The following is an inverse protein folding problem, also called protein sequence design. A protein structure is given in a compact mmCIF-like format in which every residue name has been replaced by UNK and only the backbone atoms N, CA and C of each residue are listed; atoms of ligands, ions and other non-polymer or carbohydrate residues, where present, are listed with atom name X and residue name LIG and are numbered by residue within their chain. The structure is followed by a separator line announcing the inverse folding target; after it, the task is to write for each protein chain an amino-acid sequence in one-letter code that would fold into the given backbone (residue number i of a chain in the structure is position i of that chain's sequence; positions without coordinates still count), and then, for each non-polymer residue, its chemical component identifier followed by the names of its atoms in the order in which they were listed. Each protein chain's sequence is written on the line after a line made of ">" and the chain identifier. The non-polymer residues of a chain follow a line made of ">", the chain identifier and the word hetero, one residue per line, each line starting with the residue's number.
data_IF_328742118916
#
_entry.id   IF_328742118916
#
_cell.length_a   1.000
_cell.length_b   1.000
_cell.length_c   1.000
_cell.angle_alpha   90.00
_cell.angle_beta   90.00
_cell.angle_gamma   90.00
#
_symmetry.space_group_name_H-M   'P 1'
#
loop_
_entity.id
_entity.type
_entity.pdbx_description
1 polymer ?
#
# COMPACT_ATOMS: atom_id res chain seq x y z
N UNK A 1 9.38 -27.26 -13.25
CA UNK A 1 9.05 -25.90 -13.56
C UNK A 1 10.27 -24.70 -12.80
N UNK A 2 11.25 -24.69 -13.31
CA UNK A 2 12.44 -23.76 -12.93
C UNK A 2 11.30 -22.22 -12.93
N UNK A 3 11.32 -21.66 -11.37
CA UNK A 3 10.39 -20.46 -10.79
C UNK A 3 11.17 -19.78 -11.59
N UNK A 4 10.16 -18.58 -12.47
CA UNK A 4 11.21 -17.63 -13.21
C UNK A 4 11.22 -16.84 -11.68
N UNK A 5 12.72 -16.21 -11.56
CA UNK A 5 13.26 -15.67 -10.45
C UNK A 5 13.02 -14.22 -10.78
N UNK A 6 12.40 -13.37 -9.97
CA UNK A 6 11.89 -12.23 -9.99
C UNK A 6 13.11 -11.06 -9.68
N UNK A 7 13.39 -10.33 -11.11
CA UNK A 7 14.22 -9.20 -11.25
C UNK A 7 13.73 -7.76 -10.63
N UNK A 8 14.26 -7.50 -9.74
CA UNK A 8 13.38 -5.75 -9.35
C UNK A 8 14.73 -5.55 -8.32
N UNK A 9 14.99 -3.62 -8.80
CA UNK A 9 15.86 -2.70 -8.32
C UNK A 9 15.03 -2.95 -6.76
N UNK A 10 16.05 -2.97 -5.71
CA UNK A 10 15.67 -2.17 -4.38
C UNK A 10 14.96 -0.85 -4.28
N UNK A 11 15.23 -0.14 -4.78
CA UNK A 11 15.01 1.16 -4.74
C UNK A 11 13.72 1.37 -5.30
N UNK A 12 13.25 0.49 -6.52
CA UNK A 12 12.26 0.41 -7.18
C UNK A 12 11.04 -0.37 -6.58
N UNK A 13 11.17 -1.76 -5.14
CA UNK A 13 10.65 -2.01 -4.05
C UNK A 13 10.74 -1.24 -2.93
N UNK A 14 11.71 -0.18 -2.36
CA UNK A 14 11.22 1.22 -1.77
C UNK A 14 10.15 1.78 -2.36
N UNK A 15 10.00 2.18 -3.37
CA UNK A 15 8.89 3.13 -4.03
C UNK A 15 7.38 2.49 -3.72
N UNK A 16 7.60 1.19 -4.28
CA UNK A 16 6.82 1.13 -4.76
C UNK A 16 5.93 0.73 -3.05
N UNK A 17 6.72 0.17 -2.24
CA UNK A 17 6.33 0.00 -1.26
C UNK A 17 5.62 1.45 -0.26
N UNK A 18 6.36 2.33 -0.80
CA UNK A 18 5.61 3.78 -0.08
C UNK A 18 4.25 4.48 -1.07
N UNK A 19 4.17 3.94 -2.10
CA UNK A 19 3.48 4.25 -3.16
C UNK A 19 2.19 3.55 -2.66
N UNK A 20 2.51 2.42 -2.67
CA UNK A 20 0.88 1.10 -2.11
C UNK A 20 0.44 1.53 -0.66
N UNK A 21 1.43 2.17 0.39
CA UNK A 21 0.61 2.71 1.60
C UNK A 21 0.26 4.48 1.72
N UNK A 22 0.39 5.03 0.67
CA UNK A 22 0.41 6.54 0.04
C UNK A 22 -1.66 5.82 -0.45
N UNK A 23 -1.28 4.97 -1.45
CA UNK A 23 -2.41 4.51 -2.08
C UNK A 23 -4.17 4.06 -1.09
N UNK A 24 -3.26 3.50 0.07
CA UNK A 24 -4.01 2.77 0.79
C UNK A 24 -4.12 3.89 1.78
N UNK A 25 -3.89 5.05 2.40
CA UNK A 25 -4.11 6.06 3.16
C UNK A 25 -5.16 7.25 2.10
N UNK A 26 -4.86 7.24 0.96
CA UNK A 26 -5.95 8.22 0.24
C UNK A 26 -7.30 7.40 0.17
N UNK A 27 -7.38 5.40 0.16
CA UNK A 27 -8.42 5.08 0.25
C UNK A 27 -9.30 5.24 1.35
N UNK A 28 -8.27 4.89 2.47
CA UNK A 28 -8.85 5.23 4.03
C UNK A 28 -9.28 6.35 4.37
N UNK A 29 -9.10 7.71 3.26
CA UNK A 29 -10.10 8.86 3.54
C UNK A 29 -11.48 9.22 3.04
N UNK A 30 -11.44 8.11 2.08
CA UNK A 30 -12.80 8.65 1.43
C UNK A 30 -13.97 8.48 1.75
N UNK A 31 -14.38 7.23 2.69
CA UNK A 31 -15.67 7.07 3.91
C UNK A 31 -15.99 8.20 4.36
N UNK A 32 -15.32 9.64 4.53
CA UNK A 32 -15.40 10.35 4.89
C UNK A 32 -16.25 11.29 4.18
N UNK A 33 -16.14 11.19 2.65
CA UNK A 33 -17.41 11.69 1.72
C UNK A 33 -18.39 10.68 1.82
N UNK A 34 -18.66 9.95 1.65
CA UNK A 34 -19.83 9.39 1.68
C UNK A 34 -20.72 9.85 2.94
N UNK A 35 -20.26 9.74 3.90
CA UNK A 35 -20.94 10.24 5.14
C UNK A 35 -21.84 11.85 4.96
N UNK A 36 -20.92 12.61 4.08
CA UNK A 36 -21.59 13.70 3.42
C UNK A 36 -22.99 13.90 2.33
N UNK A 37 -23.00 12.56 1.95
CA UNK A 37 -24.69 12.32 1.07
C UNK A 37 -25.63 11.33 1.95
N UNK A 38 -25.80 12.21 2.86
CA UNK A 38 -27.03 12.28 3.91
C UNK A 38 -28.63 12.14 2.77
N UNK A 39 -29.42 11.40 3.47
CA UNK A 39 -31.09 12.07 2.78
C UNK A 39 -31.29 13.26 2.51
N UNK A 40 -30.98 14.25 2.94
CA UNK A 40 -31.28 15.83 2.98
C UNK A 40 -30.86 16.26 1.75
N UNK A 41 -29.26 15.70 1.53
CA UNK A 41 -28.60 16.15 0.37
C UNK A 41 -29.48 15.55 -0.80
N UNK A 42 -29.57 14.35 -0.92
CA UNK A 42 -29.78 13.30 -1.72
C UNK A 42 -31.74 13.91 -2.44
N UNK A 43 -32.80 14.26 -1.44
CA UNK A 43 -33.68 14.69 -1.77
C UNK A 43 -34.73 13.50 -2.21
N UNK A 44 -34.59 12.42 -3.24
CA UNK A 44 -35.35 11.52 -3.28
C UNK A 44 -35.26 10.02 -2.61
N UNK A 45 -35.97 9.36 -1.71
CA UNK A 45 -35.73 7.85 -1.06
C UNK A 45 -35.00 6.96 -1.66
N UNK A 46 -35.38 6.60 -2.93
CA UNK A 46 -35.13 5.67 -3.52
C UNK A 46 -33.72 5.92 -4.23
N UNK A 47 -33.38 6.89 -3.86
CA UNK A 47 -31.82 7.46 -4.92
C UNK A 47 -30.65 7.26 -3.37
N UNK A 48 -31.26 7.46 -2.53
CA UNK A 48 -30.55 7.61 -1.39
C UNK A 48 -30.65 6.40 -0.96
N UNK A 49 -31.09 5.29 -0.98
CA UNK A 49 -31.40 3.72 -0.15
C UNK A 49 -30.28 3.35 -1.41
N UNK A 50 -30.31 3.86 -2.56
CA UNK A 50 -29.26 2.60 -3.96
C UNK A 50 -27.93 3.57 -3.74
N UNK A 51 -27.50 5.17 -3.03
CA UNK A 51 -26.07 5.28 -2.85
C UNK A 51 -25.64 4.43 -1.52
N UNK A 52 -26.92 4.30 -0.46
CA UNK A 52 -26.61 3.65 0.55
C UNK A 52 -25.65 2.15 0.27
N UNK A 53 -27.09 1.62 -0.21
CA UNK A 53 -26.49 0.10 -0.83
C UNK A 53 -25.21 -0.09 -1.30
N UNK A 54 -25.07 1.16 -2.27
CA UNK A 54 -23.75 1.08 -2.60
C UNK A 54 -22.44 1.64 -2.44
N UNK A 55 -22.89 2.62 -0.85
CA UNK A 55 -21.64 2.45 0.13
C UNK A 55 -21.16 1.64 0.90
N UNK A 56 -22.29 0.63 1.60
CA UNK A 56 -21.84 -0.28 2.29
C UNK A 56 -21.32 -1.53 1.17
N UNK A 57 -21.76 -1.78 0.11
CA UNK A 57 -20.95 -2.92 -0.40
C UNK A 57 -19.42 -2.51 -1.08
N UNK A 58 -19.54 -1.17 -1.21
CA UNK A 58 -18.43 -0.05 -1.83
C UNK A 58 -17.22 -0.68 -0.50
N UNK A 59 -17.74 -0.09 0.88
CA UNK A 59 -16.72 0.11 2.28
C UNK A 59 -16.17 -1.28 2.66
N UNK A 60 -17.05 -2.06 2.56
CA UNK A 60 -16.23 -3.84 2.47
C UNK A 60 -15.05 -4.57 1.59
N UNK A 61 -15.46 -3.69 0.11
CA UNK A 61 -14.65 -4.08 -0.92
C UNK A 61 -13.58 -3.46 -0.78
N UNK A 62 -13.47 -1.88 -0.25
CA UNK A 62 -12.58 -1.34 -0.09
C UNK A 62 -11.87 -1.24 0.76
N UNK A 63 -11.86 -1.61 2.33
CA UNK A 63 -11.42 -2.24 3.46
C UNK A 63 -10.74 -3.59 2.48
N UNK A 64 -10.80 -4.53 1.89
CA UNK A 64 -10.12 -5.68 2.22
C UNK A 64 -9.36 -5.01 0.61
N UNK A 65 -9.57 -4.24 0.13
CA UNK A 65 -8.72 -3.81 -0.85
C UNK A 65 -7.38 -2.94 -0.32
N UNK A 66 -7.71 -1.89 0.49
CA UNK A 66 -6.81 -1.36 1.78
C UNK A 66 -5.69 -2.50 2.04
N UNK A 67 -6.53 -3.47 3.09
CA UNK A 67 -5.44 -4.81 4.03
C UNK A 67 -4.52 -5.07 2.90
N UNK A 68 -4.99 -5.32 1.77
CA UNK A 68 -4.05 -6.01 0.46
C UNK A 68 -3.14 -5.11 0.41
N UNK A 69 -3.48 -3.80 -0.10
CA UNK A 69 -2.61 -3.18 -0.67
C UNK A 69 -1.09 -2.56 0.81
N UNK A 70 -1.90 -2.29 1.71
CA UNK A 70 -1.13 -2.17 3.28
C UNK A 70 0.24 -3.20 3.14
N UNK A 71 -0.51 -4.51 3.13
CA UNK A 71 0.54 -5.46 3.36
C UNK A 71 1.79 -5.59 2.08
N UNK A 72 1.20 -5.95 0.82
CA UNK A 72 1.79 -5.60 -0.17
C UNK A 72 2.91 -4.79 -0.31
N UNK A 73 2.58 -3.15 0.37
CA UNK A 73 3.15 -2.12 0.41
C UNK A 73 4.58 -2.30 1.97
N UNK A 74 3.95 -3.14 2.47
CA UNK A 74 4.84 -3.54 3.70
C UNK A 74 6.11 -4.32 3.05
N UNK A 75 5.40 -5.26 3.10
CA UNK A 75 6.54 -6.35 2.30
C UNK A 75 7.35 -5.84 1.03
N UNK A 76 6.79 -5.22 0.18
CA UNK A 76 7.78 -4.44 -0.98
C UNK A 76 8.60 -3.40 -0.35
N UNK A 77 8.21 -3.11 0.82
CA UNK A 77 9.25 -1.82 1.50
C UNK A 77 10.30 -2.43 2.51
N UNK A 78 9.90 -3.75 3.27
CA UNK A 78 10.87 -4.19 4.20
C UNK A 78 12.02 -4.96 2.74
N UNK A 79 11.39 -5.47 2.07
CA UNK A 79 11.97 -6.03 1.15
C UNK A 79 13.54 -5.63 0.57
N UNK A 80 12.90 -4.27 -0.29
CA UNK A 80 13.88 -3.14 -0.84
C UNK A 80 14.88 -2.74 0.63
N UNK A 81 14.52 -2.40 1.96
CA UNK A 81 15.42 -2.05 2.85
C UNK A 81 16.27 -3.22 2.50
N UNK A 82 15.59 -4.06 3.31
CA UNK A 82 16.67 -5.27 3.80
C UNK A 82 17.98 -5.71 2.81
N UNK A 83 17.22 -5.88 1.28
CA UNK A 83 18.36 -5.89 0.22
C UNK A 83 19.38 -4.80 0.28
N UNK A 84 18.61 -3.39 0.64
CA UNK A 84 20.08 -2.41 0.82
C UNK A 84 20.91 -2.72 1.80
N UNK A 85 20.35 -2.67 3.03
CA UNK A 85 21.50 -2.79 3.99
C UNK A 85 22.29 -4.23 3.94
N UNK A 86 22.01 -5.62 2.95
CA UNK A 86 22.70 -6.37 2.89
C UNK A 86 23.89 -6.10 1.96
N UNK A 87 23.84 -5.27 0.96
CA UNK A 87 24.26 -4.52 -0.30
C UNK A 87 25.25 -3.98 0.42
N UNK A 88 24.84 -3.08 1.44
CA UNK A 88 25.81 -2.26 1.99
C UNK A 88 26.43 -2.43 3.12
N UNK A 89 26.56 -3.28 3.65
CA UNK A 89 27.26 -4.71 4.50
C UNK A 89 28.23 -5.36 3.93
N UNK A 90 28.12 -5.60 2.77
CA UNK A 90 29.19 -6.41 1.61
C UNK A 90 29.78 -5.32 0.88
N UNK A 91 29.47 -4.42 0.36
CA UNK A 91 30.19 -3.56 0.34
C UNK A 91 31.34 -2.72 1.17
N UNK A 92 30.52 -2.45 2.35
CA UNK A 92 31.73 -2.16 3.50
C UNK A 92 32.47 -3.13 3.70
N UNK A 93 32.43 -4.18 3.69
CA UNK A 93 33.44 -5.24 3.76
C UNK A 93 34.37 -5.66 2.51
N UNK A 94 33.82 -5.33 1.80
CA UNK A 94 34.71 -5.05 0.39
C UNK A 94 35.90 -4.32 0.66
N UNK A 95 35.29 -3.12 0.89
CA UNK A 95 36.40 -1.69 1.04
C UNK A 95 36.80 -1.57 2.26
N UNK A 96 36.68 -2.00 3.47
CA UNK A 96 37.72 -2.43 4.53
C UNK A 96 36.95 -1.21 5.55
N UNK A 97 36.10 -1.05 5.42
CA UNK A 97 35.39 0.24 6.19
C UNK A 97 34.80 -0.67 7.55
N UNK A 98 35.30 -1.17 8.01
CA UNK A 98 35.10 -1.92 9.94
C UNK A 98 36.27 -2.00 10.22
N UNK A 99 37.29 -2.88 9.41
CA UNK A 99 38.70 -2.66 9.88
C UNK A 99 39.46 -2.05 10.67
N UNK A 100 39.14 -1.53 11.65
CA UNK A 100 40.14 -0.71 12.54
C UNK A 100 41.52 -1.42 12.61
N UNK A 101 42.59 -0.69 12.27
CA UNK A 101 44.03 -1.18 12.33
C UNK A 101 44.46 -1.49 13.69
#
# INVERSE_FOLDING_TARGET
>A
MSGEKLKVSTDDLTTAGKGLRTVATELEGLDKLMDAYDRRTVGHQKLYERLQDFSDGWDDNRKKMIEQIQGLGTLAHEAGKAYKEIDTALYDALVGKGQKK
#
